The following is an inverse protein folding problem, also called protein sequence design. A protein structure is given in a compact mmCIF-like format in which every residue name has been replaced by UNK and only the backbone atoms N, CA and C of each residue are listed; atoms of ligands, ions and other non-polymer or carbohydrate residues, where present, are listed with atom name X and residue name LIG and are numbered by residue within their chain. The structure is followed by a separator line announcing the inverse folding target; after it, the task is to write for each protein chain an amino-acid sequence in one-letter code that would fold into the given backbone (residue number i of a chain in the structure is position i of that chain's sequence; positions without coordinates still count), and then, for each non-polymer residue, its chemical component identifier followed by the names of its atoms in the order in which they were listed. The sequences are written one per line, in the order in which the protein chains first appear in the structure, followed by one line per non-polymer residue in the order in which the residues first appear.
data_IF_876349221283
#
_entry.id   IF_876349221283
#
_cell.length_a   1.000
_cell.length_b   1.000
_cell.length_c   1.000
_cell.angle_alpha   90.00
_cell.angle_beta   90.00
_cell.angle_gamma   90.00
#
_symmetry.space_group_name_H-M   'P 1'
#
loop_
_entity.id
_entity.type
_entity.pdbx_description
1 polymer ?
#
# COMPACT_ATOMS: atom_id res chain seq x y z
N UNK A 1 -62.06 -5.83 32.42
CA UNK A 1 -62.65 -5.85 31.29
C UNK A 1 -61.91 -6.49 30.44
N UNK A 2 -61.77 -7.21 29.51
CA UNK A 2 -62.06 -7.96 28.51
C UNK A 2 -62.62 -7.21 26.96
N UNK A 3 -61.05 -7.55 26.36
CA UNK A 3 -61.32 -7.82 24.84
C UNK A 3 -59.90 -7.92 24.05
N UNK A 4 -59.72 -9.10 23.43
CA UNK A 4 -60.12 -9.84 22.07
C UNK A 4 -60.02 -9.50 21.11
N UNK A 5 -59.14 -10.37 20.15
CA UNK A 5 -59.25 -10.06 18.85
C UNK A 5 -58.13 -9.00 17.92
N UNK A 6 -57.39 -9.42 16.90
CA UNK A 6 -57.75 -10.74 16.14
C UNK A 6 -56.00 -10.78 15.34
N UNK A 7 -56.30 -12.03 14.74
CA UNK A 7 -54.98 -12.11 13.86
C UNK A 7 -55.09 -11.95 12.22
N UNK A 8 -53.88 -11.71 12.36
CA UNK A 8 -54.24 -11.99 10.45
C UNK A 8 -52.72 -12.52 9.84
N UNK A 9 -52.61 -13.72 9.63
CA UNK A 9 -51.42 -14.64 8.76
C UNK A 9 -51.43 -14.13 7.59
N UNK A 10 -50.29 -13.18 6.67
CA UNK A 10 -50.67 -13.68 5.31
C UNK A 10 -49.36 -13.87 5.10
N UNK A 11 -48.79 -15.52 4.98
CA UNK A 11 -47.72 -16.19 4.23
C UNK A 11 -48.29 -16.17 2.68
N UNK A 12 -46.68 -15.28 2.32
CA UNK A 12 -46.73 -15.06 0.54
C UNK A 12 -45.59 -16.03 0.18
N UNK A 13 -45.65 -17.70 -0.28
CA UNK A 13 -44.43 -18.25 -0.40
C UNK A 13 -43.96 -17.74 -2.28
N UNK A 14 -43.31 -17.21 -2.23
CA UNK A 14 -42.61 -17.20 -3.68
C UNK A 14 -41.71 -18.87 -3.71
N UNK A 15 -42.03 -19.03 -4.86
CA UNK A 15 -41.28 -20.35 -5.69
C UNK A 15 -40.46 -19.64 -6.58
N UNK A 16 -38.96 -19.83 -6.10
CA UNK A 16 -38.07 -19.29 -7.03
C UNK A 16 -37.64 -21.17 -7.77
N UNK A 17 -38.23 -21.07 -9.06
CA UNK A 17 -37.46 -22.43 -9.88
C UNK A 17 -35.81 -21.87 -10.04
N UNK A 18 -35.16 -22.90 -9.34
CA UNK A 18 -33.53 -23.13 -10.00
C UNK A 18 -33.43 -24.21 -11.33
N UNK A 19 -33.23 -22.87 -12.04
CA UNK A 19 -32.48 -23.51 -13.32
C UNK A 19 -31.05 -24.30 -12.74
N UNK A 20 -31.13 -25.48 -12.91
CA UNK A 20 -29.39 -26.11 -12.82
C UNK A 20 -29.11 -26.32 -14.52
N UNK A 21 -28.10 -25.53 -14.67
CA UNK A 21 -27.33 -25.90 -15.86
C UNK A 21 -25.56 -26.27 -15.22
N UNK A 22 -25.59 -27.26 -15.94
CA UNK A 22 -23.98 -27.75 -15.74
C UNK A 22 -23.07 -26.97 -16.72
N UNK A 23 -22.12 -26.37 -16.68
CA UNK A 23 -20.94 -25.93 -17.88
C UNK A 23 -20.15 -25.10 -17.05
N UNK A 24 -18.81 -25.43 -17.05
CA UNK A 24 -17.57 -25.48 -16.85
C UNK A 24 -17.15 -23.83 -17.53
N UNK A 25 -16.59 -23.38 -16.59
CA UNK A 25 -16.25 -22.10 -16.70
C UNK A 25 -15.81 -20.95 -15.83
N UNK A 26 -14.52 -21.40 -15.09
CA UNK A 26 -13.81 -19.87 -14.20
C UNK A 26 -14.18 -18.69 -15.15
N UNK A 27 -14.50 -18.27 -15.07
CA UNK A 27 -14.46 -16.59 -14.45
C UNK A 27 -15.01 -15.92 -13.28
N UNK A 28 -14.33 -15.43 -12.73
CA UNK A 28 -14.68 -14.06 -11.50
C UNK A 28 -15.15 -13.01 -12.17
N UNK A 29 -15.95 -13.13 -12.70
CA UNK A 29 -16.32 -11.52 -13.24
C UNK A 29 -16.60 -10.47 -11.95
N UNK A 30 -15.52 -9.86 -11.40
CA UNK A 30 -15.37 -8.87 -10.81
C UNK A 30 -16.27 -7.47 -11.60
N UNK A 31 -17.47 -7.69 -11.42
CA UNK A 31 -17.98 -6.01 -11.91
C UNK A 31 -17.45 -4.93 -11.60
N UNK A 32 -16.52 -4.19 -12.85
CA UNK A 32 -16.06 -3.09 -12.97
C UNK A 32 -16.85 -1.29 -11.79
N UNK A 33 -15.59 -1.02 -10.81
CA UNK A 33 -15.67 0.38 -10.66
C UNK A 33 -14.44 0.74 -10.61
N UNK A 34 -13.94 0.39 -12.18
CA UNK A 34 -12.50 0.76 -12.79
C UNK A 34 -12.05 1.90 -12.33
N UNK A 35 -12.10 2.95 -11.74
CA UNK A 35 -11.86 4.40 -11.34
C UNK A 35 -11.44 4.49 -10.16
N UNK A 36 -11.44 3.65 -8.88
CA UNK A 36 -11.30 3.61 -7.44
C UNK A 36 -10.69 2.65 -7.33
N UNK A 37 -10.41 1.82 -8.03
CA UNK A 37 -9.52 0.45 -7.84
C UNK A 37 -7.97 0.61 -7.63
N UNK A 38 -7.97 1.52 -8.70
CA UNK A 38 -6.16 2.12 -8.98
C UNK A 38 -5.24 1.94 -7.48
N UNK A 39 -5.96 2.63 -6.89
CA UNK A 39 -5.44 3.17 -5.92
C UNK A 39 -5.44 2.42 -4.46
N UNK A 40 -6.48 0.87 -4.70
CA UNK A 40 -6.79 -0.14 -3.51
C UNK A 40 -6.07 -1.29 -3.84
N UNK A 41 -5.35 -1.46 -4.90
CA UNK A 41 -4.64 -2.50 -4.58
C UNK A 41 -3.62 -2.99 -4.25
N UNK A 42 -3.04 -1.54 -4.06
CA UNK A 42 -1.88 -1.01 -2.64
C UNK A 42 -1.99 -1.29 -1.16
N UNK A 43 -3.33 -0.87 -0.91
CA UNK A 43 -4.01 -0.67 0.27
C UNK A 43 -3.51 -1.64 1.35
N UNK A 44 -3.42 -3.19 0.72
CA UNK A 44 -3.14 -3.98 2.02
C UNK A 44 -2.49 -4.58 1.62
N UNK A 45 -1.15 -5.19 2.50
CA UNK A 45 0.26 -5.87 1.86
C UNK A 45 -0.05 -7.36 1.59
N UNK A 46 -1.12 -7.69 2.53
CA UNK A 46 -1.37 -9.78 2.79
C UNK A 46 -1.50 -9.62 0.87
N UNK A 47 -2.25 -8.85 0.57
CA UNK A 47 -3.46 -9.42 -0.94
C UNK A 47 -3.16 -9.36 -2.33
N UNK A 48 -1.37 -8.42 -2.25
CA UNK A 48 -1.18 -8.02 -3.53
C UNK A 48 0.09 -8.46 -3.70
N UNK A 49 1.14 -9.79 -4.06
CA UNK A 49 1.93 -9.92 -4.52
C UNK A 49 2.82 -9.31 -5.56
N UNK A 50 4.05 -8.93 -5.37
CA UNK A 50 4.79 -7.78 -6.81
C UNK A 50 5.87 -9.04 -7.23
N UNK A 51 5.10 -9.98 -7.84
CA UNK A 51 5.65 -10.87 -8.69
C UNK A 51 7.08 -11.59 -7.80
N UNK A 52 7.19 -12.89 -8.63
CA UNK A 52 8.76 -13.26 -8.03
C UNK A 52 9.92 -12.26 -7.78
N UNK A 53 10.97 -12.70 -7.93
CA UNK A 53 12.20 -11.93 -7.58
C UNK A 53 12.60 -11.36 -8.58
N UNK A 54 12.32 -11.53 -9.75
CA UNK A 54 12.49 -10.45 -11.13
C UNK A 54 11.29 -9.08 -11.08
N UNK A 55 10.36 -9.63 -10.43
CA UNK A 55 9.22 -8.27 -10.49
C UNK A 55 9.55 -7.19 -9.69
N UNK A 56 11.08 -6.85 -8.97
CA UNK A 56 11.14 -5.88 -8.32
C UNK A 56 12.13 -5.39 -9.57
N UNK A 57 13.10 -5.97 -10.37
CA UNK A 57 14.73 -5.57 -10.81
C UNK A 57 14.21 -4.28 -11.76
N UNK A 58 15.06 -3.49 -11.40
CA UNK A 58 14.89 -2.19 -12.56
C UNK A 58 15.01 -0.85 -12.24
N UNK A 59 15.07 0.18 -12.99
CA UNK A 59 15.01 1.37 -12.45
C UNK A 59 13.72 1.66 -12.07
N UNK A 60 13.38 2.37 -10.68
CA UNK A 60 12.15 2.86 -10.65
C UNK A 60 12.28 4.11 -9.49
N UNK A 61 11.15 5.41 -10.57
CA UNK A 61 11.10 6.40 -10.07
C UNK A 61 10.24 6.88 -9.54
N UNK A 62 10.12 7.84 -7.86
CA UNK A 62 8.67 8.13 -7.87
C UNK A 62 8.17 8.62 -8.62
N UNK A 63 6.81 8.11 -8.19
CA UNK A 63 5.59 9.16 -9.36
C UNK A 63 4.47 9.42 -7.84
N UNK A 64 4.11 8.78 -6.58
CA UNK A 64 3.19 9.45 -5.72
C UNK A 64 3.58 8.63 -4.45
N UNK A 65 3.01 10.12 -3.21
CA UNK A 65 3.32 8.82 -2.07
C UNK A 65 2.25 7.53 -2.08
N UNK A 66 2.16 6.87 -1.25
CA UNK A 66 1.58 6.14 -0.50
C UNK A 66 1.51 5.30 0.52
N UNK A 67 0.47 4.55 0.49
CA UNK A 67 -0.28 4.28 2.19
C UNK A 67 -0.52 2.45 2.18
N UNK A 68 -0.29 1.95 2.74
CA UNK A 68 -0.91 0.60 2.66
C UNK A 68 -1.07 0.24 3.87
N UNK A 69 -1.49 -1.52 4.30
CA UNK A 69 -2.25 -1.17 6.01
C UNK A 69 -1.91 -2.90 6.33
N UNK A 70 -1.35 -3.52 6.84
CA UNK A 70 -0.81 -4.67 7.14
C UNK A 70 -1.82 -6.08 6.61
N UNK A 71 -3.27 -5.36 7.27
CA UNK A 71 -4.24 -6.72 7.20
C UNK A 71 -4.92 -5.56 6.83
N UNK A 72 -6.68 -6.48 6.08
CA UNK A 72 -7.44 -5.89 6.03
C UNK A 72 -8.62 -5.15 7.33
N UNK A 73 -8.51 -6.01 8.30
CA UNK A 73 -9.00 -5.32 8.87
C UNK A 73 -8.52 -4.31 9.97
N UNK A 74 -7.23 -4.08 9.42
CA UNK A 74 -6.58 -2.85 9.63
C UNK A 74 -6.89 -1.56 9.23
N UNK A 75 -7.24 -1.69 7.93
CA UNK A 75 -7.69 -1.20 7.19
C UNK A 75 -8.83 -0.47 6.99
N UNK A 76 -9.98 -1.32 7.30
CA UNK A 76 -11.01 -1.19 7.97
C UNK A 76 -11.40 -0.38 9.33
N UNK A 77 -10.71 -0.69 10.17
CA UNK A 77 -10.52 0.18 11.58
C UNK A 77 -10.14 1.51 11.31
N UNK A 78 -8.81 1.74 10.46
CA UNK A 78 -8.77 2.73 9.96
C UNK A 78 -9.85 3.55 9.00
N UNK A 79 -10.57 3.39 8.38
CA UNK A 79 -12.06 3.77 7.84
C UNK A 79 -11.65 3.70 6.42
N UNK A 80 -11.06 2.65 6.25
CA UNK A 80 -11.30 1.67 4.32
C UNK A 80 -10.38 2.77 3.77
N UNK A 81 -10.68 2.79 2.41
CA UNK A 81 -10.13 3.54 0.94
C UNK A 81 -10.26 4.89 1.45
N UNK A 82 -11.18 5.88 2.21
CA UNK A 82 -11.20 6.98 2.55
C UNK A 82 -10.01 7.55 3.87
N UNK A 83 -9.35 6.28 4.47
CA UNK A 83 -8.12 6.55 5.07
C UNK A 83 -7.00 6.86 4.38
N UNK A 84 -6.86 5.58 3.37
CA UNK A 84 -6.02 5.59 2.61
C UNK A 84 -5.60 6.71 1.44
N UNK A 85 -7.05 7.52 1.54
CA UNK A 85 -7.01 9.05 0.63
C UNK A 85 -6.25 9.72 1.12
N UNK A 86 -6.94 9.93 2.15
CA UNK A 86 -6.81 11.08 3.31
C UNK A 86 -5.31 10.91 3.22
N UNK A 87 -4.80 9.78 3.93
CA UNK A 87 -2.96 9.64 4.19
C UNK A 87 -2.48 10.15 3.41
N UNK A 88 -2.58 9.92 1.87
CA UNK A 88 -2.16 9.71 0.61
C UNK A 88 -1.69 11.53 0.31
N UNK A 89 -3.00 12.28 0.74
CA UNK A 89 -3.02 13.38 0.42
C UNK A 89 -2.23 14.30 1.50
N UNK A 90 -2.21 14.11 2.75
CA UNK A 90 -1.56 14.41 3.57
C UNK A 90 -0.25 14.24 3.57
N UNK A 91 0.33 12.67 3.13
CA UNK A 91 1.62 12.60 2.72
C UNK A 91 2.19 13.17 1.93
N UNK A 92 1.22 13.41 0.38
CA UNK A 92 1.80 14.29 -0.75
C UNK A 92 2.34 15.79 -0.40
N UNK A 93 1.35 16.60 0.41
CA UNK A 93 1.60 17.74 1.08
C UNK A 93 3.16 17.75 1.83
N UNK A 94 3.05 16.79 2.56
CA UNK A 94 4.66 16.73 3.68
C UNK A 94 5.62 16.33 2.64
N UNK A 95 5.33 15.31 1.49
CA UNK A 95 7.06 14.84 0.96
C UNK A 95 7.07 16.61 -0.19
N UNK A 96 5.99 17.08 -0.91
CA UNK A 96 6.06 18.75 -1.37
C UNK A 96 7.34 19.37 -0.70
N UNK A 97 6.57 19.69 0.65
CA UNK A 97 7.60 20.52 1.97
C UNK A 97 9.04 20.07 1.75
N UNK A 98 9.25 18.79 1.70
CA UNK A 98 10.36 18.43 1.92
C UNK A 98 11.62 18.08 0.71
N UNK A 99 10.52 18.37 -0.44
CA UNK A 99 11.29 18.68 -2.09
C UNK A 99 11.52 17.33 -2.28
N UNK A 100 10.63 16.05 -2.51
CA UNK A 100 10.67 14.82 -2.79
C UNK A 100 9.88 15.12 -4.13
N UNK A 101 10.57 14.26 -4.96
CA UNK A 101 9.89 14.62 -6.42
C UNK A 101 10.35 13.66 -7.49
N UNK A 102 9.76 13.35 -8.16
CA UNK A 102 10.26 12.11 -9.62
C UNK A 102 11.72 12.46 -9.67
N UNK A 103 12.13 13.41 -10.18
CA UNK A 103 13.68 13.86 -10.25
C UNK A 103 15.13 13.51 -9.28
N UNK A 104 14.84 13.71 -8.25
CA UNK A 104 15.20 13.34 -6.70
C UNK A 104 14.94 12.36 -6.23
N UNK A 105 13.82 11.07 -6.55
CA UNK A 105 13.61 10.11 -5.10
C UNK A 105 13.64 8.98 -7.01
N UNK A 106 14.04 7.91 -6.56
CA UNK A 106 14.58 6.89 -7.21
C UNK A 106 14.91 5.58 -6.50
N UNK A 107 14.28 4.09 -7.04
CA UNK A 107 15.35 3.28 -6.29
C UNK A 107 15.24 2.80 -7.51
N UNK A 108 16.41 1.60 -7.46
CA UNK A 108 17.28 0.54 -8.71
C UNK A 108 17.45 -0.82 -8.20
N UNK A 109 16.98 -1.93 -8.64
CA UNK A 109 16.94 -3.29 -8.01
C UNK A 109 17.82 -3.97 -9.08
N UNK A 110 19.23 -4.49 -8.83
CA UNK A 110 20.21 -5.32 -9.76
C UNK A 110 19.77 -6.83 -9.13
N UNK A 111 19.95 -7.78 -10.48
CA UNK A 111 19.57 -9.20 -10.15
C UNK A 111 20.95 -9.84 -9.11
N UNK A 112 22.28 -9.06 -8.77
CA UNK A 112 23.27 -9.65 -8.00
C UNK A 112 22.88 -9.08 -6.24
N UNK A 113 21.29 -9.00 -6.01
CA UNK A 113 20.61 -8.31 -4.72
C UNK A 113 21.85 -6.89 -4.45
N UNK A 114 21.92 -6.10 -5.51
CA UNK A 114 22.72 -4.96 -5.02
C UNK A 114 21.02 -3.97 -5.30
N UNK A 115 21.27 -2.52 -4.47
CA UNK A 115 20.80 -1.50 -5.31
C UNK A 115 20.83 -0.50 -4.91
N UNK A 116 20.79 0.50 -5.44
CA UNK A 116 20.93 2.11 -5.43
C UNK A 116 19.77 2.34 -5.34
N UNK A 117 20.06 3.82 -4.96
CA UNK A 117 18.82 4.71 -4.54
C UNK A 117 18.87 6.30 -4.34
N UNK A 118 18.35 6.45 -4.70
CA UNK A 118 17.93 8.66 -4.52
C UNK A 118 16.94 8.88 -3.85
N UNK A 119 16.94 9.72 -2.70
CA UNK A 119 15.98 10.45 -1.90
C UNK A 119 16.33 11.59 -1.52
N UNK A 120 15.40 12.31 -2.27
CA UNK A 120 15.68 14.17 -1.71
C UNK A 120 17.02 14.61 -2.46
N UNK A 121 17.14 13.77 -3.73
CA UNK A 121 18.69 13.93 -4.22
C UNK A 121 19.85 13.03 -4.00
N UNK A 122 19.89 12.57 -2.71
CA UNK A 122 21.18 12.16 -1.91
C UNK A 122 20.96 10.61 -2.38
N UNK A 123 21.87 10.02 -2.98
CA UNK A 123 22.15 8.91 -3.20
C UNK A 123 22.41 7.93 -1.82
N UNK A 124 22.28 6.83 -2.05
CA UNK A 124 22.79 5.90 -1.24
C UNK A 124 22.57 4.32 -1.93
N UNK A 125 23.42 3.53 -1.41
CA UNK A 125 23.38 2.22 -1.88
C UNK A 125 23.34 0.63 -0.87
N UNK A 126 23.51 -0.56 -1.31
CA UNK A 126 23.99 -1.24 -0.71
C UNK A 126 23.44 -2.70 -0.87
N UNK A 127 22.91 -3.53 -0.52
CA UNK A 127 22.58 -4.77 -0.85
C UNK A 127 21.06 -5.16 -0.13
N UNK A 128 19.96 -5.97 -1.24
CA UNK A 128 18.95 -6.37 -0.42
C UNK A 128 18.77 -7.76 -0.70
N UNK A 129 17.38 -7.95 0.16
CA UNK A 129 16.99 -8.93 -0.20
C UNK A 129 15.53 -8.83 -0.21
N UNK A 130 15.10 -9.91 -0.94
CA UNK A 130 13.16 -9.51 -1.27
C UNK A 130 12.92 -11.02 -0.88
N UNK A 131 11.57 -11.33 -0.35
CA UNK A 131 10.67 -12.54 0.30
C UNK A 131 9.47 -12.26 -0.75
N UNK A 132 8.97 -12.79 -1.95
CA UNK A 132 8.40 -12.39 -2.78
C UNK A 132 7.02 -12.63 -2.31
N UNK A 133 6.54 -13.90 -1.38
CA UNK A 133 5.62 -14.76 -0.95
C UNK A 133 5.10 -13.80 0.20
N UNK A 134 5.57 -13.08 0.66
CA UNK A 134 5.14 -11.87 1.61
C UNK A 134 4.88 -10.24 1.58
N UNK A 135 6.03 -10.49 0.47
CA UNK A 135 6.66 -9.12 -0.06
C UNK A 135 7.06 -8.16 0.98
N UNK A 136 7.94 -9.02 1.65
CA UNK A 136 9.04 -7.86 2.54
C UNK A 136 10.33 -7.99 2.33
N UNK A 137 10.75 -6.70 2.03
CA UNK A 137 12.11 -6.19 1.76
C UNK A 137 13.08 -5.53 2.86
N UNK A 138 14.54 -6.14 2.70
CA UNK A 138 15.31 -5.49 3.72
C UNK A 138 16.18 -4.56 2.78
N UNK A 139 16.80 -3.33 2.87
CA UNK A 139 17.69 -2.71 2.75
C UNK A 139 18.94 -2.39 3.40
N UNK A 140 19.68 -3.23 3.19
CA UNK A 140 21.20 -3.20 3.90
C UNK A 140 22.28 -2.21 3.23
N UNK A 141 22.08 -0.98 4.11
CA UNK A 141 23.23 0.11 3.91
C UNK A 141 24.53 -0.53 4.53
N UNK A 142 25.42 0.95 4.42
CA UNK A 142 26.47 0.83 5.22
C UNK A 142 26.28 1.28 6.37
N UNK A 143 25.10 1.85 6.89
CA UNK A 143 24.46 2.28 8.08
C UNK A 143 23.98 1.49 8.77
N UNK A 144 22.84 0.65 8.57
CA UNK A 144 21.90 0.17 9.03
C UNK A 144 20.49 -1.22 7.76
N UNK A 145 19.99 -1.40 8.76
CA UNK A 145 18.48 -2.12 7.58
C UNK A 145 17.66 -1.85 7.47
N UNK A 146 17.15 -1.14 6.55
CA UNK A 146 15.98 -0.65 6.44
C UNK A 146 14.81 -1.65 6.11
N UNK A 147 13.95 -1.78 7.14
CA UNK A 147 12.51 -3.09 6.45
C UNK A 147 11.42 -2.33 6.06
N UNK A 148 11.20 -3.21 4.82
CA UNK A 148 10.12 -2.31 4.18
C UNK A 148 9.12 -3.67 3.91
N UNK A 149 8.05 -3.20 2.91
CA UNK A 149 7.16 -3.56 2.10
C UNK A 149 7.63 -3.48 0.71
N UNK A 150 6.83 -4.48 -0.20
CA UNK A 150 6.83 -4.29 -1.79
C UNK A 150 5.30 -4.18 -1.65
N UNK A 151 4.58 -3.97 -2.69
CA UNK A 151 3.09 -4.10 -3.30
C UNK A 151 3.16 -3.38 -4.47
N UNK A 152 2.17 -4.67 -5.35
CA UNK A 152 1.84 -3.66 -6.12
C UNK A 152 0.53 -2.80 -6.20
N UNK A 153 1.18 -2.07 -6.92
CA UNK A 153 0.37 -0.65 -7.26
C UNK A 153 -0.36 -0.71 -8.66
N UNK A 154 -1.12 0.21 -9.17
CA UNK A 154 -2.04 0.95 -10.58
C UNK A 154 -0.40 0.88 -11.70
N UNK A 155 0.12 2.22 -10.87
CA UNK A 155 1.37 2.44 -11.50
C UNK A 155 2.77 1.52 -11.67
N UNK A 156 2.96 0.68 -10.45
CA UNK A 156 3.76 0.21 -10.79
C UNK A 156 4.20 -0.56 -9.40
N UNK A 157 4.74 -0.53 -8.33
CA UNK A 157 5.27 -1.07 -7.27
C UNK A 157 5.24 0.04 -6.28
N UNK A 158 4.46 -0.18 -4.76
CA UNK A 158 4.64 0.28 -3.37
C UNK A 158 5.85 -0.33 -2.97
N UNK A 159 6.79 0.91 -2.27
CA UNK A 159 7.55 0.33 -1.26
C UNK A 159 7.61 1.18 -0.36
N UNK A 160 6.98 0.19 1.04
CA UNK A 160 6.24 0.80 2.18
C UNK A 160 7.44 0.36 3.32
N UNK A 161 6.75 1.87 4.27
CA UNK A 161 8.02 1.54 5.56
C UNK A 161 7.31 1.88 6.42
N UNK A 162 7.35 0.88 7.82
CA UNK A 162 7.15 1.55 9.26
C UNK A 162 7.18 2.66 9.57
N UNK A 163 7.06 3.62 10.33
CA UNK A 163 7.48 5.03 10.82
C UNK A 163 8.47 4.74 11.49
N UNK A 164 9.31 3.74 11.74
CA UNK A 164 10.73 4.45 12.67
C UNK A 164 11.36 3.77 11.05
N UNK A 165 11.02 3.43 10.14
CA UNK A 165 11.95 2.74 9.23
C UNK A 165 11.66 4.05 7.70
N UNK A 166 10.99 4.62 8.02
CA UNK A 166 10.44 6.10 7.16
C UNK A 166 11.36 7.12 7.32
N UNK A 167 11.07 7.38 8.71
CA UNK A 167 12.20 8.39 9.68
C UNK A 167 13.43 8.04 8.68
N UNK A 168 13.52 6.71 9.27
CA UNK A 168 15.15 6.39 8.75
C UNK A 168 15.77 6.69 7.19
N UNK A 169 14.42 6.57 6.39
CA UNK A 169 14.83 6.80 4.92
C UNK A 169 15.35 8.52 5.05
N UNK A 170 14.41 8.88 5.49
CA UNK A 170 14.46 10.37 5.07
C UNK A 170 15.50 11.43 5.82
N UNK A 171 15.74 10.63 7.02
CA UNK A 171 16.60 12.02 8.23
C UNK A 171 18.17 11.54 8.15
N UNK A 172 18.08 9.91 7.71
CA UNK A 172 19.69 9.33 7.77
C UNK A 172 20.58 9.31 6.44
N UNK A 173 19.23 8.50 5.60
CA UNK A 173 19.42 8.28 4.42
C UNK A 173 19.25 9.98 3.03
N UNK A 174 18.36 10.19 3.42
CA UNK A 174 17.54 11.42 2.31
C UNK A 174 18.29 12.37 2.81
N UNK A 175 18.98 12.74 4.33
CA UNK A 175 19.22 14.35 5.00
C UNK A 175 18.65 14.96 4.65
N UNK A 176 17.04 14.91 4.68
CA UNK A 176 16.27 15.82 5.23
C UNK A 176 16.10 16.83 6.27
N UNK A 177 16.43 17.68 6.37
CA UNK A 177 16.55 18.87 7.62
C UNK A 177 15.32 19.21 8.27
N UNK A 178 13.80 18.87 7.32
CA UNK A 178 12.83 19.39 8.28
C UNK A 178 12.24 18.68 8.57
N UNK A 179 12.66 18.96 9.97
CA UNK A 179 12.19 17.87 11.31
C UNK A 179 10.63 17.97 11.61
N UNK A 180 9.82 18.64 10.85
CA UNK A 180 8.44 19.39 11.32
C UNK A 180 7.53 18.30 10.23
N UNK A 181 8.38 18.05 8.77
CA UNK A 181 7.79 17.63 8.12
C UNK A 181 7.74 15.61 8.34
N UNK A 182 9.17 15.79 8.23
CA UNK A 182 9.19 14.28 8.85
C UNK A 182 8.66 13.74 9.86
N UNK A 183 8.46 14.17 10.91
CA UNK A 183 7.86 14.40 12.40
C UNK A 183 6.12 13.91 11.32
N UNK A 184 5.66 14.79 10.93
CA UNK A 184 4.46 14.77 10.31
C UNK A 184 4.37 13.31 9.61
N UNK A 185 5.44 12.90 8.45
CA UNK A 185 5.24 11.85 8.03
C UNK A 185 4.89 10.50 8.74
N UNK A 186 5.97 11.01 9.88
CA UNK A 186 6.05 9.82 11.20
C UNK A 186 4.79 9.37 11.64
N UNK A 187 4.05 10.76 12.26
CA UNK A 187 2.72 10.33 12.84
C UNK A 187 1.81 10.21 11.92
N UNK A 188 1.39 10.22 10.89
CA UNK A 188 0.99 9.47 9.83
C UNK A 188 0.62 8.21 9.64
N UNK A 189 2.16 7.56 9.75
CA UNK A 189 2.50 6.07 10.02
C UNK A 189 1.89 5.62 11.12
N UNK A 190 1.61 6.21 12.11
CA UNK A 190 1.56 5.59 13.21
C UNK A 190 0.08 6.37 13.42
N UNK A 191 -0.67 6.66 12.87
CA UNK A 191 -2.23 7.17 12.76
C UNK A 191 -3.24 6.24 13.41
N UNK A 192 -2.38 5.02 12.21
CA UNK A 192 -3.75 3.57 12.43
C UNK A 192 -2.46 2.52 12.52
N UNK A 193 -3.22 1.69 13.26
CA UNK A 193 -2.29 0.43 13.85
C UNK A 193 -2.43 -0.44 12.32
N UNK A 194 -0.88 -1.16 11.99
CA UNK A 194 -0.53 -1.42 10.57
C UNK A 194 -0.27 -0.70 9.72
N UNK A 195 -0.74 0.93 9.58
CA UNK A 195 -0.42 1.61 8.69
C UNK A 195 1.49 1.52 8.19
N UNK A 196 1.56 1.41 7.22
CA UNK A 196 2.82 1.51 6.36
C UNK A 196 2.38 2.92 5.01
N UNK A 197 3.65 3.88 5.13
CA UNK A 197 3.35 4.68 4.52
C UNK A 197 5.09 4.62 3.61
N UNK A 198 5.30 5.35 2.55
CA UNK A 198 6.28 5.08 1.22
C UNK A 198 6.26 5.71 -0.04
N UNK A 199 6.62 5.30 -1.14
CA UNK A 199 6.55 5.96 -2.00
C UNK A 199 5.98 4.88 -3.43
N UNK A 200 5.13 5.17 -4.18
CA UNK A 200 4.48 4.68 -5.08
C UNK A 200 5.57 5.46 -6.73
N UNK A 201 6.49 4.11 -6.90
CA UNK A 201 7.17 3.87 -8.18
C UNK A 201 6.89 3.92 -9.20
N UNK A 202 7.23 3.97 -10.47
CA UNK A 202 6.89 3.68 -11.82
C UNK A 202 8.33 3.35 -12.50
N UNK A 203 8.19 2.71 -13.96
CA UNK A 203 9.67 2.83 -14.24
C UNK A 203 9.63 3.56 -15.29
#
# INVERSE_FOLDING_TARGET
MKKTFLTLSAAITLMLSSCMTPGVGTTSSTNSSSSVLGSVLGAVLSNVLFGGQSGILGNWSYYAPSTAFTTEQTLTKAGGNTAVTNMNTSLASNYNSIGINRSNTSFSFLADNKFSAKVNGIPFSGTYTYTPQNGEIALKTSTETIKGNVTKTAKGMGLMFDATQMTNILQKEGKVSNTEAVQAVSKLAKSANGARVGFELTK
#
